data_IF_008730209947
#
_entry.id   IF_008730209947
#
_cell.length_a   1.000
_cell.length_b   1.000
_cell.length_c   1.000
_cell.angle_alpha   90.00
_cell.angle_beta   90.00
_cell.angle_gamma   90.00
#
_symmetry.space_group_name_H-M   'P 1'
#
loop_
_entity.id
_entity.type
_entity.pdbx_description
1 polymer ?
#
# COMPACT_ATOMS: atom_id res chain seq x y z
N UNK A 1 8.97 0.23 -4.80
CA UNK A 1 7.56 -0.34 -4.13
C UNK A 1 7.14 0.64 -3.06
N UNK A 2 6.04 1.43 -3.45
CA UNK A 2 5.18 2.20 -3.33
C UNK A 2 4.13 1.72 -2.27
N UNK A 3 4.20 1.92 -0.80
CA UNK A 3 2.64 1.67 -0.12
C UNK A 3 2.53 2.52 0.65
N UNK A 4 1.39 3.21 0.37
CA UNK A 4 0.84 3.71 1.46
C UNK A 4 0.24 3.12 2.66
N UNK A 5 0.35 4.22 3.68
CA UNK A 5 0.54 3.91 5.10
C UNK A 5 -1.04 2.67 5.54
N UNK A 6 -0.84 1.40 5.85
CA UNK A 6 -1.42 0.01 5.72
C UNK A 6 -1.38 -1.29 4.57
N UNK A 7 -0.41 -0.64 3.67
CA UNK A 7 -0.03 -1.61 2.64
C UNK A 7 1.18 -2.04 3.12
N UNK A 8 2.00 -1.16 4.27
CA UNK A 8 2.93 -2.21 4.76
C UNK A 8 3.01 -3.49 5.55
N UNK A 9 1.94 -4.09 5.74
CA UNK A 9 1.62 -5.02 6.43
C UNK A 9 1.13 -6.22 5.53
N UNK A 10 0.79 -5.89 4.10
CA UNK A 10 0.36 -6.77 3.23
C UNK A 10 1.67 -7.02 1.97
N UNK A 11 2.59 -5.98 2.22
CA UNK A 11 4.19 -6.47 1.75
C UNK A 11 4.81 -7.45 2.14
N UNK A 12 4.42 -6.90 3.61
CA UNK A 12 5.33 -8.13 4.59
C UNK A 12 4.64 -9.18 4.19
N UNK A 13 3.87 -9.72 4.26
CA UNK A 13 2.96 -10.96 4.34
C UNK A 13 3.44 -11.63 2.54
N UNK A 14 3.15 -10.52 1.86
CA UNK A 14 3.62 -10.80 0.43
C UNK A 14 5.12 -11.42 0.31
N UNK A 15 6.15 -11.00 0.94
CA UNK A 15 7.61 -10.85 0.96
C UNK A 15 7.82 -11.91 1.74
N UNK A 16 7.17 -12.41 2.72
CA UNK A 16 7.41 -13.67 3.80
C UNK A 16 6.70 -14.77 2.62
N UNK A 17 5.58 -14.67 2.01
CA UNK A 17 5.54 -15.99 0.80
C UNK A 17 6.00 -16.03 0.05
N UNK A 18 6.79 -14.91 -0.51
CA UNK A 18 8.05 -14.70 -2.04
C UNK A 18 9.10 -15.50 -1.23
N UNK A 19 9.65 -15.22 -0.01
CA UNK A 19 10.99 -15.90 0.75
C UNK A 19 10.82 -17.22 1.08
N UNK A 20 9.72 -17.90 1.05
CA UNK A 20 9.36 -19.80 1.24
C UNK A 20 9.15 -19.88 -0.03
N UNK A 21 8.63 -19.56 -1.24
CA UNK A 21 8.23 -19.94 -2.31
C UNK A 21 9.45 -21.19 -3.47
N UNK A 22 10.67 -20.43 -3.28
CA UNK A 22 11.63 -20.25 -4.53
C UNK A 22 13.10 -21.15 -3.95
N UNK A 23 13.58 -20.83 -2.66
CA UNK A 23 14.88 -21.16 -2.19
C UNK A 23 14.84 -20.38 -0.56
N UNK A 24 14.49 -21.35 0.27
CA UNK A 24 14.46 -20.07 1.95
C UNK A 24 15.39 -18.85 1.69
N UNK A 25 14.60 -18.01 1.84
CA UNK A 25 15.29 -16.60 2.01
C UNK A 25 15.17 -15.92 3.33
N UNK A 26 16.27 -15.65 3.57
CA UNK A 26 15.94 -14.82 5.14
C UNK A 26 15.66 -12.97 4.74
N UNK A 27 14.48 -13.11 5.47
CA UNK A 27 13.65 -11.79 5.95
C UNK A 27 13.73 -10.89 6.65
N UNK A 28 14.44 -9.52 6.71
CA UNK A 28 14.87 -8.97 7.53
C UNK A 28 13.91 -7.86 7.00
N UNK A 29 14.13 -6.56 7.78
CA UNK A 29 13.42 -5.24 7.67
C UNK A 29 13.77 -4.66 8.60
N UNK A 30 14.07 -2.98 8.16
CA UNK A 30 14.27 -1.79 8.87
C UNK A 30 13.47 -0.57 8.87
N UNK A 31 13.44 0.04 10.25
CA UNK A 31 12.76 1.56 9.92
C UNK A 31 13.88 2.10 10.73
N UNK A 32 13.61 3.30 10.72
CA UNK A 32 14.49 4.16 11.41
C UNK A 32 14.17 3.64 12.84
N UNK A 33 13.51 3.83 13.85
CA UNK A 33 12.99 4.12 15.24
C UNK A 33 13.53 2.41 15.81
N UNK A 34 12.80 1.36 14.94
CA UNK A 34 13.56 -0.09 15.46
C UNK A 34 14.74 -0.49 14.84
N UNK A 35 15.38 -0.10 14.20
CA UNK A 35 16.69 -0.29 13.23
C UNK A 35 16.33 -1.67 12.68
N UNK A 36 17.80 -2.67 12.17
CA UNK A 36 17.10 -3.45 11.60
C UNK A 36 16.75 -4.88 12.64
N UNK A 37 15.88 -5.93 12.41
CA UNK A 37 15.51 -7.23 12.58
C UNK A 37 15.19 -7.99 11.34
N UNK A 38 15.25 -9.34 12.11
CA UNK A 38 15.16 -10.65 11.46
C UNK A 38 16.67 -10.81 11.33
N UNK A 39 17.70 -10.64 12.08
CA UNK A 39 19.08 -10.89 12.29
C UNK A 39 19.65 -11.08 13.39
N UNK A 40 20.83 -12.14 13.29
CA UNK A 40 21.62 -12.05 14.97
C UNK A 40 22.43 -10.83 14.64
N UNK A 41 22.48 -10.24 16.07
CA UNK A 41 23.63 -9.33 16.33
C UNK A 41 23.38 -7.67 15.58
N UNK A 42 21.88 -7.14 15.44
CA UNK A 42 21.28 -6.49 14.96
C UNK A 42 21.42 -4.82 15.86
N UNK A 43 22.08 -5.29 17.04
CA UNK A 43 21.91 -4.52 18.03
C UNK A 43 23.17 -3.61 18.46
N UNK A 44 22.49 -2.02 17.64
CA UNK A 44 23.37 -0.99 18.20
C UNK A 44 23.00 0.29 17.32
N UNK A 45 23.11 1.67 17.80
CA UNK A 45 23.01 2.79 17.38
C UNK A 45 23.09 2.92 16.00
N UNK A 46 24.33 2.28 15.36
CA UNK A 46 24.10 2.34 14.15
C UNK A 46 23.33 1.75 12.98
N UNK A 47 23.26 0.60 13.93
CA UNK A 47 21.92 -0.20 12.91
C UNK A 47 20.65 0.74 12.59
N UNK A 48 20.42 1.90 13.29
CA UNK A 48 19.14 3.19 12.23
C UNK A 48 19.59 3.96 11.88
N UNK A 49 20.94 3.85 11.48
CA UNK A 49 21.64 5.06 10.77
C UNK A 49 20.95 4.41 9.23
N UNK A 50 20.54 5.22 8.49
CA UNK A 50 20.38 4.75 7.09
C UNK A 50 21.22 4.00 6.13
N UNK A 51 22.33 5.00 6.30
CA UNK A 51 24.15 4.34 6.23
C UNK A 51 24.23 3.16 6.64
N UNK A 52 24.33 2.88 7.44
CA UNK A 52 24.60 1.44 8.45
C UNK A 52 23.97 0.56 7.57
N UNK A 53 23.20 0.73 7.60
CA UNK A 53 22.24 -0.48 7.18
C UNK A 53 22.29 -0.66 5.62
N UNK A 54 22.61 0.54 4.72
CA UNK A 54 23.31 0.25 3.20
C UNK A 54 24.55 -0.62 3.47
N UNK A 55 25.78 -0.14 4.96
CA UNK A 55 26.63 -0.91 4.55
C UNK A 55 26.20 -2.10 4.87
N UNK A 56 25.52 -2.61 5.52
CA UNK A 56 25.32 -3.88 6.39
C UNK A 56 24.99 -4.87 5.33
N UNK A 57 23.99 -4.47 3.68
CA UNK A 57 23.43 -5.20 2.63
C UNK A 57 24.59 -5.20 2.11
N UNK A 58 26.07 -4.48 1.94
CA UNK A 58 26.87 -4.77 1.35
C UNK A 58 27.64 -5.81 1.33
N UNK A 59 28.32 -6.15 3.35
CA UNK A 59 28.82 -7.27 3.45
C UNK A 59 27.91 -8.44 3.28
N UNK A 60 26.65 -8.57 3.37
CA UNK A 60 25.82 -9.79 3.28
C UNK A 60 26.72 -10.97 2.18
N UNK A 61 26.72 -12.03 2.77
CA UNK A 61 27.57 -13.46 2.07
C UNK A 61 26.30 -13.95 1.43
N UNK A 62 26.74 -14.03 -0.09
CA UNK A 62 26.11 -14.94 -1.19
C UNK A 62 25.61 -16.46 -0.41
N UNK A 63 26.12 -16.59 0.59
CA UNK A 63 25.39 -17.84 0.89
C UNK A 63 24.35 -18.27 1.53
N UNK A 64 23.78 -16.53 1.95
CA UNK A 64 22.95 -16.57 2.54
C UNK A 64 21.53 -15.84 1.95
N UNK A 65 20.54 -15.88 0.83
CA UNK A 65 19.64 -14.92 0.10
C UNK A 65 19.03 -14.26 1.39
N UNK A 66 19.13 -12.97 1.31
CA UNK A 66 18.57 -12.08 2.34
C UNK A 66 17.09 -11.34 0.92
N UNK A 67 15.91 -11.45 1.97
CA UNK A 67 15.17 -9.85 1.23
C UNK A 67 15.24 -8.76 2.29
N UNK A 68 15.80 -7.82 2.27
CA UNK A 68 15.73 -6.74 3.04
C UNK A 68 14.60 -5.78 2.84
N UNK A 69 13.25 -5.73 3.68
CA UNK A 69 12.37 -4.88 3.67
C UNK A 69 13.00 -3.05 4.53
N UNK A 70 12.56 -2.24 3.52
CA UNK A 70 13.50 -1.42 3.96
C UNK A 70 12.57 0.33 3.72
N UNK A 71 11.68 0.79 5.41
CA UNK A 71 10.46 1.23 5.49
C UNK A 71 10.98 2.46 5.24
N UNK A 72 10.52 3.54 4.78
CA UNK A 72 10.31 5.41 4.74
C UNK A 72 11.72 5.67 4.33
N UNK A 73 12.68 4.81 3.47
CA UNK A 73 14.42 4.84 3.12
C UNK A 73 13.79 5.93 2.22
N UNK A 74 12.85 6.60 1.67
CA UNK A 74 12.95 7.36 0.39
C UNK A 74 13.63 9.16 0.84
N UNK A 75 13.56 9.35 2.21
CA UNK A 75 13.49 10.53 2.74
C UNK A 75 15.11 10.80 2.54
N UNK A 76 15.80 9.61 2.46
CA UNK A 76 17.20 9.60 3.13
C UNK A 76 18.22 9.53 1.40
N UNK A 77 17.10 9.43 0.36
CA UNK A 77 17.95 9.34 -0.88
C UNK A 77 18.28 10.54 -1.83
N UNK A 78 18.14 11.78 -0.84
CA UNK A 78 18.45 12.85 -1.56
C UNK A 78 20.33 13.49 -0.74
N UNK A 79 20.59 12.36 0.12
CA UNK A 79 22.04 12.84 0.30
C UNK A 79 22.62 12.03 -0.09
N UNK A 80 23.43 12.87 -0.76
CA UNK A 80 24.49 12.40 -1.64
C UNK A 80 25.43 11.29 -1.65
N UNK A 81 25.65 10.97 0.13
CA UNK A 81 26.72 9.57 -0.05
C UNK A 81 25.53 8.45 -0.28
N UNK A 82 24.18 8.54 0.94
CA UNK A 82 23.09 7.64 0.31
C UNK A 82 23.54 7.21 -0.98
N UNK A 83 22.84 8.18 -1.98
CA UNK A 83 22.56 7.67 -3.10
C UNK A 83 23.70 7.38 -3.79
N UNK A 84 25.15 7.55 -3.77
CA UNK A 84 26.08 6.93 -4.04
C UNK A 84 26.18 5.49 -3.50
N UNK A 85 26.05 5.63 -2.42
CA UNK A 85 25.72 4.12 -1.55
C UNK A 85 24.66 2.90 -2.76
N UNK A 86 23.49 3.57 -2.90
CA UNK A 86 22.33 2.72 -3.71
C UNK A 86 22.70 2.30 -4.26
N UNK A 87 23.54 3.39 -5.65
CA UNK A 87 24.28 3.03 -7.10
C UNK A 87 25.35 2.06 -6.80
N UNK A 88 25.87 1.88 -5.80
CA UNK A 88 27.17 1.22 -6.02
C UNK A 88 26.55 -0.59 -5.19
N UNK A 89 25.68 -0.92 -4.17
CA UNK A 89 24.87 -1.55 -3.77
C UNK A 89 23.75 -2.01 -5.70
N UNK A 90 23.42 -1.45 -5.99
CA UNK A 90 22.48 -1.78 -7.28
C UNK A 90 23.58 -2.61 -8.28
N UNK A 91 24.64 -2.44 -8.47
CA UNK A 91 25.55 -2.64 -9.09
C UNK A 91 25.70 -3.99 -8.20
N UNK A 92 26.43 -4.01 -7.62
CA UNK A 92 26.73 -5.69 -6.54
C UNK A 92 25.46 -6.45 -6.80
N UNK A 93 24.22 -6.11 -6.45
CA UNK A 93 23.11 -6.89 -6.05
C UNK A 93 23.15 -7.66 -7.30
N UNK A 94 22.73 -6.95 -8.32
CA UNK A 94 22.75 -7.84 -10.38
C UNK A 94 23.30 -9.08 -10.22
N UNK A 95 24.56 -9.37 -9.44
CA UNK A 95 24.90 -10.63 -9.14
C UNK A 95 25.24 -11.29 -8.12
N UNK A 96 23.75 -10.98 -7.42
CA UNK A 96 23.82 -11.49 -6.19
C UNK A 96 22.25 -11.94 -5.72
N UNK A 97 22.28 -12.93 -4.79
CA UNK A 97 20.65 -13.52 -4.30
C UNK A 97 19.73 -12.53 -3.75
N UNK A 98 20.70 -11.28 -3.19
CA UNK A 98 19.99 -10.56 -2.39
C UNK A 98 19.11 -9.67 -3.13
N UNK A 99 18.02 -9.13 -2.11
CA UNK A 99 17.22 -8.13 -2.83
C UNK A 99 16.62 -7.25 -1.68
N UNK A 100 16.97 -6.25 -1.68
CA UNK A 100 16.67 -4.84 -1.28
C UNK A 100 14.98 -3.93 -1.61
N UNK A 101 14.29 -4.36 -0.55
CA UNK A 101 12.75 -3.54 -1.62
C UNK A 101 12.45 -1.96 -0.39
N UNK A 102 12.40 -0.87 -0.82
CA UNK A 102 12.19 0.03 -0.47
C UNK A 102 10.63 0.49 -0.46
N UNK A 103 9.96 0.37 0.87
CA UNK A 103 8.74 0.70 0.32
C UNK A 103 8.23 2.09 1.13
N UNK A 104 7.84 2.60 0.09
CA UNK A 104 7.23 4.06 0.88
C UNK A 104 5.76 4.74 -0.02
N UNK A 105 5.66 6.21 1.11
CA UNK A 105 4.85 6.70 0.38
C UNK A 105 4.88 6.30 -1.14
N UNK A 106 3.82 7.75 -1.80
CA UNK A 106 3.87 7.78 -3.34
C UNK A 106 5.37 9.15 -3.18
N UNK A 107 6.09 8.37 -4.07
CA UNK A 107 7.77 9.21 -4.22
C UNK A 107 8.19 8.87 -5.64
N UNK A 108 9.02 10.28 -5.85
CA UNK A 108 9.78 9.95 -7.12
C UNK A 108 11.13 10.16 -6.96
N UNK A 109 11.82 8.87 -7.39
CA UNK A 109 13.03 9.05 -7.22
C UNK A 109 13.99 9.78 -8.33
N UNK A 110 15.31 10.02 -7.03
CA UNK A 110 16.05 11.29 -8.01
C UNK A 110 16.53 10.95 -9.12
N UNK A 111 16.74 11.48 -10.31
CA UNK A 111 17.50 11.33 -11.35
C UNK A 111 18.27 10.01 -11.86
N UNK A 112 19.71 10.27 -10.58
CA UNK A 112 20.65 9.55 -10.46
C UNK A 112 20.48 7.93 -9.88
N UNK A 113 19.11 7.90 -9.32
CA UNK A 113 18.67 6.74 -8.95
C UNK A 113 17.59 5.73 -10.16
N UNK A 114 17.09 6.66 -10.80
CA UNK A 114 15.95 6.38 -11.87
C UNK A 114 16.15 4.99 -12.13
N UNK A 115 17.65 4.35 -12.87
CA UNK A 115 17.95 3.28 -13.71
C UNK A 115 18.34 2.06 -12.29
N UNK A 116 18.64 2.88 -11.10
CA UNK A 116 18.94 1.85 -10.10
C UNK A 116 17.82 1.38 -9.31
N UNK A 117 16.67 1.62 -9.62
CA UNK A 117 15.16 1.02 -8.66
C UNK A 117 14.22 0.32 -10.00
N UNK A 118 14.11 -0.31 -9.54
CA UNK A 118 12.36 -0.99 -10.35
C UNK A 118 11.14 0.09 -9.70
N UNK A 119 10.75 0.41 -9.78
CA UNK A 119 9.25 0.94 -9.22
C UNK A 119 8.21 -0.23 -9.61
N UNK A 120 7.67 -0.21 -8.56
CA UNK A 120 6.38 -1.35 -8.24
C UNK A 120 5.21 -0.75 -7.42
N UNK A 121 4.07 0.00 -8.47
CA UNK A 121 2.88 0.48 -7.84
C UNK A 121 2.36 -0.70 -7.03
N UNK A 122 1.70 -0.54 -5.70
CA UNK A 122 1.07 -1.80 -4.88
C UNK A 122 -0.52 -1.09 -5.46
N UNK A 123 -1.03 -2.23 -5.99
CA UNK A 123 -2.87 -1.77 -6.24
C UNK A 123 -3.81 -1.80 -5.10
N UNK A 124 -4.52 -0.87 -5.65
CA UNK A 124 -5.85 -0.81 -4.69
C UNK A 124 -6.40 -2.24 -4.51
N UNK A 125 -7.24 -2.40 -3.83
CA UNK A 125 -7.46 -3.98 -3.54
C UNK A 125 -8.86 -3.69 -4.53
N UNK A 126 -9.22 -4.97 -5.33
CA UNK A 126 -10.10 -4.70 -6.45
C UNK A 126 -11.81 -5.42 -6.03
N UNK A 127 -12.45 -5.47 -6.49
CA UNK A 127 -14.25 -5.52 -5.56
C UNK A 127 -14.03 -7.37 -5.33
N UNK A 128 -13.39 -8.29 -5.33
CA UNK A 128 -13.54 -9.44 -5.13
C UNK A 128 -12.28 -9.42 -3.80
N UNK A 129 -11.58 -8.77 -3.27
CA UNK A 129 -10.50 -9.07 -2.34
C UNK A 129 -11.39 -7.56 -1.12
N UNK A 130 -11.98 -6.84 -1.70
CA UNK A 130 -12.47 -6.10 -0.86
C UNK A 130 -14.14 -7.22 -0.35
N UNK A 131 -14.70 -7.69 -0.76
CA UNK A 131 -15.72 -9.08 -0.84
C UNK A 131 -15.36 -9.74 0.35
N UNK A 132 -14.18 -10.48 0.17
CA UNK A 132 -13.25 -11.46 0.76
C UNK A 132 -13.46 -10.30 2.50
N UNK A 133 -12.55 -9.35 2.06
CA UNK A 133 -12.31 -8.62 3.46
C UNK A 133 -13.26 -8.42 3.78
N UNK A 134 -14.46 -7.99 3.92
CA UNK A 134 -15.63 -7.52 4.38
C UNK A 134 -16.79 -8.77 5.45
N UNK A 135 -16.22 -9.46 4.40
CA UNK A 135 -16.86 -11.28 4.62
C UNK A 135 -15.71 -11.98 6.11
N UNK A 136 -14.54 -11.58 6.38
CA UNK A 136 -13.53 -12.24 6.99
C UNK A 136 -13.97 -11.58 8.23
N UNK A 137 -14.44 -10.35 8.22
CA UNK A 137 -14.38 -9.07 9.20
C UNK A 137 -15.81 -10.04 9.79
N UNK A 138 -16.94 -9.37 8.99
CA UNK A 138 -18.21 -10.00 9.70
C UNK A 138 -18.25 -11.25 10.30
N UNK A 139 -17.34 -12.40 9.65
CA UNK A 139 -17.61 -13.67 10.25
C UNK A 139 -16.64 -13.75 11.57
N UNK A 140 -15.83 -12.96 11.97
CA UNK A 140 -14.67 -12.37 13.10
C UNK A 140 -15.73 -11.73 14.02
N UNK A 141 -16.71 -11.02 13.69
CA UNK A 141 -17.22 -10.56 14.65
C UNK A 141 -18.88 -11.10 15.07
N UNK A 142 -18.80 -12.42 14.66
CA UNK A 142 -20.16 -13.29 14.54
C UNK A 142 -21.55 -12.83 13.78
N UNK A 143 -21.22 -11.57 13.06
CA UNK A 143 -22.52 -11.32 12.18
C UNK A 143 -23.00 -11.03 10.90
N UNK A 144 -22.48 -12.33 10.36
CA UNK A 144 -22.41 -12.73 8.58
C UNK A 144 -23.25 -11.18 7.90
N UNK A 145 -22.30 -10.80 6.84
CA UNK A 145 -23.37 -9.64 6.19
C UNK A 145 -24.29 -10.35 4.94
N UNK A 146 -25.59 -9.75 5.09
CA UNK A 146 -26.45 -10.58 4.20
C UNK A 146 -25.66 -10.62 2.76
N UNK A 147 -26.20 -10.94 1.87
CA UNK A 147 -25.54 -10.27 0.11
C UNK A 147 -25.42 -9.30 -0.39
N UNK A 148 -27.03 -8.77 -0.59
CA UNK A 148 -27.15 -7.61 -0.84
C UNK A 148 -26.33 -6.51 0.08
N UNK A 149 -25.91 -6.47 0.95
CA UNK A 149 -25.22 -5.58 2.07
C UNK A 149 -23.95 -5.48 1.71
N UNK A 150 -23.68 -7.01 1.30
CA UNK A 150 -21.95 -7.10 1.07
C UNK A 150 -21.58 -6.23 -0.16
N UNK A 151 -22.69 -6.88 -1.51
CA UNK A 151 -22.41 -6.19 -2.71
C UNK A 151 -22.35 -4.36 -2.18
N UNK A 152 -23.11 -4.03 -1.78
CA UNK A 152 -23.73 -2.24 -1.65
C UNK A 152 -22.53 -1.89 -0.88
N UNK A 153 -22.00 -2.58 -0.18
CA UNK A 153 -20.35 -2.31 1.11
C UNK A 153 -19.48 -2.50 -0.28
N UNK A 154 -19.37 -3.55 -0.79
CA UNK A 154 -17.81 -3.98 -1.56
C UNK A 154 -17.92 -2.68 -2.77
N UNK A 155 -18.79 -2.68 -3.31
CA UNK A 155 -18.78 -1.43 -4.38
C UNK A 155 -19.17 -0.05 -3.76
N UNK A 156 -19.16 0.60 -2.28
CA UNK A 156 -19.25 1.46 -1.86
C UNK A 156 -17.68 1.84 -1.76
N UNK A 157 -17.13 0.84 -1.20
CA UNK A 157 -15.69 0.50 -0.72
C UNK A 157 -14.42 0.82 -2.05
N UNK A 158 -15.17 0.11 -3.21
CA UNK A 158 -14.27 0.18 -4.31
C UNK A 158 -13.53 1.90 -4.44
N UNK A 159 -11.74 1.60 -4.70
CA UNK A 159 -10.94 2.69 -4.31
C UNK A 159 -10.75 3.14 -3.22
N UNK A 160 -11.12 2.85 -1.99
CA UNK A 160 -10.20 2.72 -0.81
C UNK A 160 -9.34 1.43 -0.48
N UNK A 161 -8.34 2.04 0.33
CA UNK A 161 -7.12 1.07 0.52
C UNK A 161 -7.63 0.15 1.25
N UNK A 162 -6.83 -1.08 1.67
CA UNK A 162 -7.54 -2.25 2.57
C UNK A 162 -7.49 -1.62 4.21
N UNK A 163 -6.51 -1.31 4.32
CA UNK A 163 -6.46 -0.03 5.85
C UNK A 163 -7.93 0.50 5.94
N UNK A 164 -8.31 1.43 4.93
CA UNK A 164 -9.33 2.37 4.94
C UNK A 164 -11.09 1.45 5.36
N UNK A 165 -10.92 0.28 4.17
CA UNK A 165 -12.02 -0.71 4.45
C UNK A 165 -11.84 -1.22 6.09
N UNK A 166 -10.61 -1.76 6.76
CA UNK A 166 -10.72 -2.14 7.94
C UNK A 166 -11.07 -1.52 9.18
N UNK A 167 -10.64 -0.01 8.58
CA UNK A 167 -11.33 1.21 9.75
C UNK A 167 -12.43 1.35 9.62
N UNK A 168 -13.26 1.75 8.44
CA UNK A 168 -14.76 1.54 8.41
C UNK A 168 -15.33 0.28 9.45
N UNK A 169 -14.76 -0.02 8.79
CA UNK A 169 -15.76 -1.85 9.25
C UNK A 169 -15.80 -1.96 10.99
N UNK A 170 -14.24 -1.28 11.01
CA UNK A 170 -13.38 -1.74 12.60
C UNK A 170 -14.69 -0.54 13.67
N UNK A 171 -14.99 0.74 12.93
CA UNK A 171 -15.93 2.01 13.17
C UNK A 171 -17.60 1.16 13.24
N UNK A 172 -17.74 0.61 12.27
CA UNK A 172 -19.24 0.24 12.45
C UNK A 172 -19.34 -0.99 13.38
N UNK A 173 -18.30 -2.01 13.78
CA UNK A 173 -18.28 -2.91 14.35
C UNK A 173 -18.09 -2.27 16.26
N UNK A 174 -17.37 -1.23 15.99
CA UNK A 174 -17.16 -0.79 17.28
C UNK A 174 -18.57 0.15 18.03
N UNK A 175 -19.26 0.66 17.19
CA UNK A 175 -20.27 1.35 17.53
C UNK A 175 -21.91 0.28 17.62
N UNK A 176 -22.10 0.09 16.70
CA UNK A 176 -23.00 -0.88 16.45
C UNK A 176 -23.28 -2.86 16.97
N UNK A 177 -21.74 -3.56 17.17
CA UNK A 177 -21.51 -4.56 16.99
C UNK A 177 -21.78 -5.18 15.77
N UNK A 178 -22.00 -4.59 14.70
CA UNK A 178 -22.42 -4.97 13.05
C UNK A 178 -22.15 -4.18 12.03
N UNK A 179 -22.02 -4.50 10.95
CA UNK A 179 -21.76 -4.01 9.79
C UNK A 179 -23.40 -4.07 9.03
N UNK A 180 -23.58 -2.93 8.34
CA UNK A 180 -25.08 -2.56 7.95
C UNK A 180 -24.72 -1.39 6.51
N UNK A 181 -26.29 -1.48 6.42
CA UNK A 181 -26.21 -0.48 5.37
C UNK A 181 -25.85 1.24 5.94
N UNK A 182 -26.33 1.43 6.68
CA UNK A 182 -25.85 2.65 7.66
C UNK A 182 -24.30 2.93 7.22
N UNK A 183 -23.58 2.39 7.46
CA UNK A 183 -22.07 2.10 7.30
C UNK A 183 -21.73 2.67 5.74
N UNK A 184 -22.66 3.09 4.54
CA UNK A 184 -22.55 3.66 3.16
C UNK A 184 -22.14 4.97 3.21
N UNK A 185 -22.64 5.63 4.04
CA UNK A 185 -22.58 6.99 4.90
C UNK A 185 -20.99 7.61 5.42
N UNK A 186 -20.74 6.45 6.63
CA UNK A 186 -19.41 6.68 6.42
C UNK A 186 -18.27 6.19 5.63
N UNK A 187 -18.61 5.02 4.55
CA UNK A 187 -17.52 4.97 3.30
C UNK A 187 -17.83 5.72 2.38
N UNK A 188 -18.43 6.54 2.62
CA UNK A 188 -18.45 7.79 1.05
C UNK A 188 -18.08 9.15 1.78
N UNK A 189 -17.76 9.20 3.10
CA UNK A 189 -17.52 10.35 4.16
C UNK A 189 -15.52 9.88 4.01
N UNK A 190 -15.13 8.53 4.03
CA UNK A 190 -13.78 7.70 4.03
C UNK A 190 -13.16 8.44 2.60
N UNK A 191 -14.52 8.15 1.77
CA UNK A 191 -14.01 8.95 0.31
C UNK A 191 -13.63 10.13 0.13
N UNK A 192 -14.90 10.92 0.22
CA UNK A 192 -13.92 12.57 0.63
C UNK A 192 -13.11 12.95 0.81
N UNK A 193 -13.28 12.21 2.19
CA UNK A 193 -11.65 12.61 3.14
C UNK A 193 -10.71 12.19 2.68
N UNK A 194 -10.34 11.35 1.41
CA UNK A 194 -9.33 10.62 0.46
C UNK A 194 -9.18 11.64 -0.38
N UNK A 195 -9.61 11.88 -1.17
CA UNK A 195 -10.31 12.74 -2.44
C UNK A 195 -9.56 14.52 -1.93
N UNK A 196 -10.15 14.79 -0.67
CA UNK A 196 -9.78 16.11 -0.11
C UNK A 196 -8.61 16.56 0.09
N UNK A 197 -7.42 15.10 0.53
CA UNK A 197 -6.42 14.90 0.55
C UNK A 197 -5.82 15.25 -0.81
N UNK A 198 -5.97 14.93 -1.85
CA UNK A 198 -5.08 14.97 -3.44
C UNK A 198 -5.35 16.60 -3.58
N UNK A 199 -4.25 17.29 -3.68
CA UNK A 199 -4.40 18.96 -4.11
C UNK A 199 -5.27 18.97 -5.33
N UNK A 200 -5.14 17.62 -6.12
CA UNK A 200 -5.66 17.95 -7.42
C UNK A 200 -7.35 17.50 -7.82
N UNK A 201 -8.04 16.82 -7.10
CA UNK A 201 -9.51 16.60 -6.67
C UNK A 201 -9.97 17.25 -6.25
N UNK A 202 -11.86 17.75 -6.26
CA UNK A 202 -12.46 18.59 -4.73
C UNK A 202 -13.42 17.18 -5.60
N UNK A 203 -14.13 16.76 -4.08
CA UNK A 203 -15.09 16.15 -3.90
C UNK A 203 -16.67 16.78 -3.93
N UNK A 204 -17.44 16.93 -5.04
CA UNK A 204 -18.43 17.73 -5.32
C UNK A 204 -19.73 16.43 -4.67
N UNK A 205 -20.43 16.90 -4.55
CA UNK A 205 -21.64 16.43 -3.97
C UNK A 205 -22.80 17.25 -4.37
N UNK A 206 -23.42 16.55 -5.44
CA UNK A 206 -24.44 17.50 -5.86
C UNK A 206 -25.86 16.35 -6.16
N UNK A 207 -26.84 17.15 -6.09
CA UNK A 207 -28.13 16.93 -6.39
C UNK A 207 -28.52 16.49 -7.62
N UNK A 208 -28.08 17.78 -9.03
CA UNK A 208 -28.20 17.84 -9.91
C UNK A 208 -27.83 16.08 -10.80
N UNK A 209 -28.76 16.24 -11.43
CA UNK A 209 -29.06 15.08 -12.50
C UNK A 209 -28.66 15.48 -13.71
N UNK A 210 -28.06 14.50 -15.09
CA UNK A 210 -28.27 14.81 -16.20
C UNK A 210 -29.11 15.74 -16.88
N UNK A 211 -30.50 14.99 -16.67
CA UNK A 211 -31.39 15.93 -17.07
C UNK A 211 -31.83 17.13 -16.56
N UNK A 212 -31.22 17.44 -15.72
CA UNK A 212 -31.19 18.95 -15.00
C UNK A 212 -30.36 19.95 -15.83
N UNK A 213 -29.64 19.76 -16.45
CA UNK A 213 -28.40 20.58 -17.50
C UNK A 213 -29.22 20.75 -18.97
N UNK A 214 -29.52 22.05 -19.10
CA UNK A 214 -30.09 22.02 -20.41
C UNK A 214 -28.89 21.59 -21.69
N UNK A 215 -29.28 21.06 -22.86
CA UNK A 215 -28.69 21.27 -23.77
C UNK A 215 -27.51 20.29 -23.67
N UNK A 216 -26.33 19.91 -24.36
CA UNK A 216 -25.21 19.14 -23.93
C UNK A 216 -25.58 17.49 -24.74
N UNK A 217 -26.28 17.36 -25.26
CA UNK A 217 -27.00 15.86 -25.93
C UNK A 217 -26.19 14.87 -25.96
N UNK A 218 -25.09 15.32 -26.51
CA UNK A 218 -23.42 14.79 -27.32
C UNK A 218 -22.81 14.06 -26.34
N UNK A 219 -22.34 15.09 -25.37
CA UNK A 219 -21.60 14.73 -24.22
C UNK A 219 -22.63 13.32 -22.93
N UNK A 220 -23.79 14.01 -22.70
CA UNK A 220 -24.86 12.88 -22.15
C UNK A 220 -24.72 11.48 -22.55
N UNK A 221 -25.07 11.24 -24.11
CA UNK A 221 -24.58 10.24 -24.98
C UNK A 221 -23.36 9.48 -24.62
N UNK A 222 -22.53 10.18 -24.79
CA UNK A 222 -21.05 9.79 -24.29
C UNK A 222 -21.03 9.73 -23.18
N UNK A 223 -21.59 9.76 -21.58
CA UNK A 223 -21.09 9.47 -20.64
C UNK A 223 -22.13 8.37 -20.54
N UNK A 224 -23.45 8.24 -20.63
CA UNK A 224 -23.91 7.05 -20.71
C UNK A 224 -23.57 5.71 -21.36
N UNK A 225 -23.11 5.79 -22.43
CA UNK A 225 -22.52 4.82 -23.29
C UNK A 225 -20.70 4.15 -22.57
N UNK A 226 -20.33 5.06 -21.94
CA UNK A 226 -19.05 5.05 -20.68
C UNK A 226 -19.51 4.44 -19.56
N UNK A 227 -20.75 4.87 -18.91
CA UNK A 227 -21.08 4.16 -17.64
C UNK A 227 -21.76 2.69 -18.35
N UNK A 228 -22.19 2.24 -18.97
CA UNK A 228 -22.71 0.84 -19.67
C UNK A 228 -21.56 0.04 -20.29
N UNK A 229 -20.30 0.45 -20.29
CA UNK A 229 -19.30 -0.24 -20.79
C UNK A 229 -18.54 -0.83 -19.44
#
# INVERSE_FOLDING_TARGET
LAAENGNETILEVLLKKAASRLQPRRLASWDYIKGLKGVLNADGLGARQPMAVLQWVEKLEASNPTILLVKDFHRYCEDPGVARMLRNLFRQLRHQTHTVVLCSGPWTPPNDLDDALTILDLPLPQEPEIRELLKSIAKASGNPLKQNILEELTHACSGLSEARVRQVAARALAQRGQMGREDLAEVLEEKRQAVARSEVLEYCVTKATPSDIGGLDALKNWLDQRHQA
#
